data_IF_451553084619
#
_entry.id   IF_451553084619
#
_cell.length_a   1.000
_cell.length_b   1.000
_cell.length_c   1.000
_cell.angle_alpha   90.00
_cell.angle_beta   90.00
_cell.angle_gamma   90.00
#
_symmetry.space_group_name_H-M   'P 1'
#
loop_
_entity.id
_entity.type
_entity.pdbx_description
1 polymer ?
#
# COMPACT_ATOMS: atom_id res chain seq x y z
N UNK A 1 -1.00 -7.58 6.14
CA UNK A 1 -0.85 -8.77 6.94
C UNK A 1 0.11 -8.07 7.83
N UNK A 2 -0.54 -7.96 8.94
CA UNK A 2 -0.08 -7.37 9.98
C UNK A 2 1.33 -7.68 10.62
N UNK A 3 1.79 -7.65 11.39
CA UNK A 3 3.03 -7.60 11.95
C UNK A 3 3.40 -9.17 12.77
N UNK A 4 4.16 -10.15 12.08
CA UNK A 4 4.24 -11.19 12.98
C UNK A 4 4.11 -12.66 11.98
N UNK A 5 2.93 -11.83 10.99
CA UNK A 5 2.49 -13.22 9.95
C UNK A 5 3.63 -13.46 8.75
N UNK A 6 4.02 -14.62 8.21
CA UNK A 6 4.52 -14.78 6.95
C UNK A 6 4.28 -14.27 5.70
N UNK A 7 4.91 -14.18 4.89
CA UNK A 7 4.57 -13.61 3.54
C UNK A 7 4.29 -14.15 2.52
N UNK A 8 2.69 -14.17 3.30
CA UNK A 8 1.61 -15.11 1.93
C UNK A 8 0.72 -13.64 1.29
N UNK A 9 0.55 -13.72 0.51
CA UNK A 9 -1.01 -13.45 -0.42
C UNK A 9 -1.99 -14.29 -0.48
N UNK A 10 -2.77 -13.57 -0.30
CA UNK A 10 -4.46 -14.68 -0.24
C UNK A 10 -5.41 -14.60 -2.07
N UNK A 11 -5.29 -15.43 -2.46
CA UNK A 11 -6.39 -15.19 -3.98
C UNK A 11 -7.42 -15.71 -3.55
N UNK A 12 -8.41 -14.59 -3.62
CA UNK A 12 -9.85 -14.66 -3.10
C UNK A 12 -10.69 -14.74 -4.64
N UNK A 13 -12.03 -15.29 -4.34
CA UNK A 13 -13.23 -15.62 -5.49
C UNK A 13 -14.06 -14.04 -5.05
N UNK A 14 -14.93 -13.67 -6.02
CA UNK A 14 -15.74 -12.66 -5.95
C UNK A 14 -16.79 -13.07 -4.77
N UNK A 15 -17.18 -13.90 -4.09
CA UNK A 15 -17.93 -14.50 -2.99
C UNK A 15 -16.94 -14.41 -1.89
N UNK A 16 -15.81 -13.78 -1.76
CA UNK A 16 -14.68 -13.55 -0.81
C UNK A 16 -14.15 -15.18 -0.54
N UNK A 17 -14.31 -16.13 -1.04
CA UNK A 17 -13.47 -17.35 -0.99
C UNK A 17 -12.37 -17.28 -0.42
N UNK A 18 -11.39 -17.85 -0.25
CA UNK A 18 -10.08 -18.30 -0.11
C UNK A 18 -9.48 -19.46 -1.28
N UNK A 19 -9.18 -19.28 -2.48
CA UNK A 19 -8.80 -19.66 -3.96
C UNK A 19 -7.79 -20.42 -3.43
N UNK A 20 -6.58 -19.87 -3.17
CA UNK A 20 -5.11 -20.04 -3.05
C UNK A 20 -4.53 -19.79 -1.58
N UNK A 21 -3.68 -19.71 -1.10
CA UNK A 21 -2.58 -19.19 -0.37
C UNK A 21 -1.15 -19.15 -1.64
N UNK A 22 -0.80 -17.79 -1.77
CA UNK A 22 0.33 -17.79 -2.59
C UNK A 22 1.44 -16.97 -1.85
N UNK A 23 2.95 -17.74 -1.53
CA UNK A 23 4.31 -17.19 -0.99
C UNK A 23 4.67 -16.22 -1.95
N UNK A 24 5.52 -15.46 -1.13
CA UNK A 24 6.60 -14.65 -1.55
C UNK A 24 7.98 -15.21 -1.31
N UNK A 25 9.08 -15.39 -2.46
CA UNK A 25 10.32 -15.77 -1.86
C UNK A 25 10.97 -14.55 -1.22
N UNK A 26 11.94 -14.81 -0.17
CA UNK A 26 12.76 -13.75 0.23
C UNK A 26 12.38 -12.44 0.76
N UNK A 27 11.32 -12.29 0.66
CA UNK A 27 10.26 -11.40 1.35
C UNK A 27 9.78 -11.54 3.53
N UNK A 28 10.65 -10.46 3.62
CA UNK A 28 10.48 -10.80 5.34
C UNK A 28 9.44 -10.10 6.25
N UNK A 29 8.23 -9.68 5.03
CA UNK A 29 6.86 -9.70 5.92
C UNK A 29 6.67 -8.74 7.06
N UNK A 30 7.56 -7.53 7.03
CA UNK A 30 8.18 -6.90 8.50
C UNK A 30 7.05 -6.36 9.13
N UNK A 31 6.68 -5.20 8.02
CA UNK A 31 4.79 -4.70 8.34
C UNK A 31 4.24 -4.38 7.13
N UNK A 32 3.43 -5.34 6.41
CA UNK A 32 2.77 -5.63 4.91
C UNK A 32 1.47 -4.64 5.46
N UNK A 33 1.21 -3.69 5.11
CA UNK A 33 0.33 -2.54 5.03
C UNK A 33 -0.78 -2.88 3.85
N UNK A 34 -0.42 -2.29 2.58
CA UNK A 34 -1.43 -1.97 1.74
C UNK A 34 -0.66 -2.67 0.32
N UNK A 35 -1.54 -3.40 -0.34
CA UNK A 35 -1.62 -4.00 -1.81
C UNK A 35 -2.38 -3.30 -2.89
N UNK A 36 -1.31 -2.47 -4.03
CA UNK A 36 -1.75 -2.40 -5.08
C UNK A 36 -1.67 -3.46 -6.29
N UNK A 37 -2.76 -3.18 -7.19
CA UNK A 37 -2.51 -4.08 -8.31
C UNK A 37 -2.96 -2.79 -9.24
N UNK A 38 -1.79 -3.01 -10.89
CA UNK A 38 -1.47 -2.43 -11.47
C UNK A 38 -1.16 -3.14 -12.67
N UNK A 39 -1.06 -2.11 -14.07
CA UNK A 39 -0.80 -2.90 -15.78
C UNK A 39 0.31 -1.83 -16.04
N UNK A 40 1.45 -2.35 -16.03
CA UNK A 40 2.74 -1.31 -16.90
C UNK A 40 2.67 -2.40 -18.30
N UNK A 41 2.95 -1.40 -19.20
CA UNK A 41 2.94 -1.99 -20.42
C UNK A 41 2.61 -3.62 -20.80
N UNK A 42 1.39 -3.62 -20.48
CA UNK A 42 0.88 -4.60 -21.24
C UNK A 42 0.66 -5.75 -20.16
N UNK A 43 1.57 -5.59 -18.95
CA UNK A 43 1.73 -7.18 -18.42
C UNK A 43 1.22 -6.24 -16.95
N UNK A 44 0.20 -7.35 -16.19
CA UNK A 44 -0.31 -6.94 -14.45
C UNK A 44 0.83 -7.21 -13.19
N UNK A 45 0.62 -6.52 -12.33
CA UNK A 45 1.71 -6.80 -11.40
C UNK A 45 0.82 -6.21 -10.16
N UNK A 46 1.39 -6.95 -9.01
CA UNK A 46 0.88 -6.71 -7.48
C UNK A 46 2.27 -5.68 -7.09
N UNK A 47 2.13 -4.61 -6.31
CA UNK A 47 3.18 -3.82 -5.88
C UNK A 47 2.27 -4.63 -4.29
N UNK A 48 3.34 -4.75 -3.20
CA UNK A 48 3.20 -5.02 -1.73
C UNK A 48 3.78 -4.40 -0.69
N UNK A 49 3.15 -3.21 -0.17
CA UNK A 49 3.82 -1.83 0.79
C UNK A 49 4.56 -2.77 2.48
N UNK A 50 5.71 -3.34 2.41
CA UNK A 50 6.30 -3.03 3.73
C UNK A 50 6.72 -2.08 4.36
N UNK A 51 5.38 -1.14 4.74
CA UNK A 51 5.59 0.13 4.91
C UNK A 51 4.95 0.66 6.34
N UNK A 52 4.73 -0.09 6.95
CA UNK A 52 4.00 -0.11 8.29
C UNK A 52 5.63 0.33 9.35
N UNK A 53 4.73 1.37 10.24
CA UNK A 53 6.07 1.83 10.90
C UNK A 53 5.12 2.84 12.30
N UNK A 54 4.40 1.93 12.80
CA UNK A 54 4.09 2.78 14.09
C UNK A 54 4.85 3.73 14.74
N UNK A 55 5.72 3.13 15.36
CA UNK A 55 7.35 3.14 16.09
C UNK A 55 7.89 4.02 15.40
N UNK A 56 7.63 4.77 14.34
CA UNK A 56 8.47 5.71 13.20
C UNK A 56 9.83 5.59 13.52
N UNK A 57 10.57 4.19 13.28
CA UNK A 57 11.72 3.87 13.50
C UNK A 57 12.50 3.71 12.12
N UNK A 58 11.89 2.96 11.59
CA UNK A 58 12.20 2.57 9.87
C UNK A 58 12.55 3.22 9.14
N UNK A 59 14.17 3.06 9.40
CA UNK A 59 14.86 4.38 8.19
C UNK A 59 14.83 4.15 6.78
N UNK A 60 14.58 3.02 6.37
CA UNK A 60 14.09 2.65 4.67
C UNK A 60 12.67 2.18 5.05
N UNK A 61 11.79 1.92 4.31
CA UNK A 61 10.37 1.48 3.63
C UNK A 61 11.05 0.39 1.95
N UNK A 62 9.63 -1.05 1.69
CA UNK A 62 10.19 -1.64 0.97
C UNK A 62 8.78 -1.73 0.15
N UNK A 63 8.94 -1.63 -1.09
CA UNK A 63 7.69 -1.68 -1.87
C UNK A 63 8.08 -3.02 -2.85
N UNK A 64 7.44 -4.33 -2.72
CA UNK A 64 7.62 -5.64 -3.31
C UNK A 64 6.65 -5.69 -4.17
N UNK A 65 7.21 -5.83 -5.66
CA UNK A 65 6.30 -5.79 -6.93
C UNK A 65 6.84 -7.36 -7.31
N UNK A 66 5.55 -8.04 -7.88
CA UNK A 66 5.29 -9.03 -8.21
C UNK A 66 4.57 -8.99 -9.49
N UNK A 67 4.34 -10.12 -10.70
CA UNK A 67 3.92 -10.19 -11.33
C UNK A 67 2.64 -11.13 -10.83
N UNK A 68 1.53 -10.13 -11.40
CA UNK A 68 0.23 -10.86 -10.42
C UNK A 68 -0.29 -11.92 -11.14
N UNK A 69 -0.49 -13.10 -10.20
CA UNK A 69 -0.60 -14.67 -10.60
C UNK A 69 -2.13 -15.08 -11.10
N UNK A 70 -2.14 -15.92 -11.70
CA UNK A 70 -3.78 -16.06 -12.31
C UNK A 70 -3.76 -17.45 -11.28
N UNK A 71 -3.97 -17.57 -9.91
CA UNK A 71 -4.12 -18.99 -9.18
C UNK A 71 -5.58 -19.39 -9.33
N UNK A 72 -5.62 -20.85 -9.11
CA UNK A 72 -7.10 -21.51 -9.15
C UNK A 72 -7.09 -22.21 -7.99
N UNK A 73 -8.38 -22.71 -7.70
CA UNK A 73 -8.85 -23.79 -6.47
C UNK A 73 -7.69 -24.82 -6.52
N UNK A 74 -6.93 -24.95 -5.54
CA UNK A 74 -5.99 -25.55 -5.05
C UNK A 74 -4.79 -25.16 -5.98
N UNK A 75 -4.14 -24.05 -6.29
CA UNK A 75 -2.66 -23.56 -6.38
C UNK A 75 -2.05 -23.18 -5.14
N UNK A 76 -2.54 -23.98 -3.80
CA UNK A 76 -1.87 -24.16 -2.77
C UNK A 76 0.06 -23.98 -2.50
N UNK A 77 0.62 -23.16 -2.35
CA UNK A 77 2.22 -23.79 -2.32
C UNK A 77 2.92 -22.78 -3.36
N UNK A 78 1.96 -22.18 -4.07
CA UNK A 78 2.68 -20.97 -5.48
C UNK A 78 3.57 -20.68 -4.55
N UNK A 79 4.79 -20.32 -5.12
CA UNK A 79 5.96 -19.23 -4.48
C UNK A 79 6.10 -18.16 -5.95
N UNK A 80 5.68 -16.95 -5.47
CA UNK A 80 6.25 -15.78 -6.37
C UNK A 80 7.18 -15.13 -6.28
N UNK A 81 8.91 -14.92 -6.90
CA UNK A 81 9.41 -14.39 -7.03
C UNK A 81 9.13 -12.56 -7.26
N UNK A 82 10.45 -11.73 -6.71
CA UNK A 82 9.96 -10.40 -6.84
C UNK A 82 10.14 -10.08 -8.21
N UNK A 83 9.58 -8.93 -9.26
CA UNK A 83 9.85 -8.77 -10.63
C UNK A 83 10.85 -7.75 -10.40
N UNK A 84 10.79 -6.82 -9.20
CA UNK A 84 11.40 -5.78 -8.43
C UNK A 84 11.59 -5.61 -7.32
N UNK A 85 12.16 -4.98 -6.10
CA UNK A 85 11.59 -4.16 -4.74
C UNK A 85 12.32 -2.79 -4.80
N UNK A 86 11.59 -1.94 -4.72
CA UNK A 86 12.19 -0.38 -4.26
C UNK A 86 11.98 -0.33 -2.98
N UNK A 87 13.55 0.35 -2.73
CA UNK A 87 13.88 0.86 -1.19
C UNK A 87 13.72 2.27 -1.28
N UNK A 88 12.99 2.39 -0.18
CA UNK A 88 12.49 3.84 0.11
C UNK A 88 12.66 4.64 1.12
N UNK A 89 13.50 5.96 0.97
CA UNK A 89 13.21 6.51 2.00
C UNK A 89 12.85 7.80 2.40
N UNK A 90 11.47 8.06 3.49
CA UNK A 90 11.19 9.34 3.10
C UNK A 90 11.54 10.69 3.53
N UNK A 91 11.62 11.62 2.97
CA UNK A 91 12.24 12.89 3.15
C UNK A 91 12.52 13.50 4.41
N UNK A 92 11.45 13.69 5.55
CA UNK A 92 11.87 14.33 6.84
C UNK A 92 11.61 12.77 8.09
N UNK A 93 12.26 12.27 7.54
CA UNK A 93 12.09 10.44 8.07
C UNK A 93 11.47 10.29 8.35
N UNK A 94 11.12 9.24 9.24
CA UNK A 94 10.67 8.04 9.68
C UNK A 94 9.11 8.23 9.49
N UNK A 95 7.90 7.60 8.87
CA UNK A 95 6.59 7.51 9.24
C UNK A 95 6.06 6.41 8.77
N UNK A 96 4.71 6.40 9.77
CA UNK A 96 3.61 5.14 9.35
C UNK A 96 2.99 5.50 8.01
N UNK A 97 3.07 4.65 7.49
CA UNK A 97 2.52 3.97 6.09
C UNK A 97 1.74 3.52 5.54
N UNK A 98 0.23 3.90 5.68
CA UNK A 98 -0.48 2.50 5.51
C UNK A 98 -1.25 2.04 4.39
N UNK A 99 -1.03 3.40 3.30
CA UNK A 99 -1.76 3.34 1.68
C UNK A 99 -1.22 3.33 0.92
N UNK A 100 -0.98 2.82 0.12
CA UNK A 100 -0.19 2.91 -1.56
C UNK A 100 -1.25 2.67 -2.43
N UNK A 101 -0.78 3.21 -3.49
CA UNK A 101 -1.84 3.48 -5.20
C UNK A 101 -1.06 3.46 -5.91
N UNK A 102 -0.83 2.46 -7.19
CA UNK A 102 -0.48 2.80 -8.20
C UNK A 102 -0.90 3.58 -9.50
N UNK A 103 -0.46 4.86 -9.67
CA UNK A 103 -0.78 5.58 -11.02
C UNK A 103 -0.01 5.33 -11.82
N UNK A 104 -0.42 3.82 -12.86
CA UNK A 104 0.33 3.75 -14.06
C UNK A 104 0.38 4.23 -15.22
N UNK A 105 -0.32 5.00 -15.45
CA UNK A 105 -0.39 6.29 -16.23
C UNK A 105 0.57 7.43 -16.47
N UNK A 106 1.17 7.31 -15.14
CA UNK A 106 2.44 8.72 -14.88
C UNK A 106 3.59 7.80 -14.48
N UNK A 107 3.58 6.69 -14.42
CA UNK A 107 4.84 5.91 -14.03
C UNK A 107 5.28 5.99 -12.21
N UNK A 108 4.20 6.21 -11.77
CA UNK A 108 4.59 6.41 -10.27
C UNK A 108 3.63 5.72 -9.40
N UNK A 109 4.08 5.46 -8.03
CA UNK A 109 3.23 5.21 -7.00
C UNK A 109 3.24 6.20 -5.55
N UNK A 110 1.96 6.04 -5.25
CA UNK A 110 1.76 7.50 -4.11
C UNK A 110 1.52 6.46 -3.11
N UNK A 111 1.78 7.22 -1.96
CA UNK A 111 2.03 6.53 -0.06
C UNK A 111 0.91 7.49 0.33
N UNK A 112 0.53 7.24 1.65
CA UNK A 112 -0.10 8.49 2.50
C UNK A 112 0.26 7.47 3.98
N UNK A 113 0.09 8.42 4.69
CA UNK A 113 0.62 8.56 6.14
C UNK A 113 -0.20 8.30 6.66
N UNK A 114 -0.09 7.46 8.21
CA UNK A 114 -1.18 7.21 9.02
C UNK A 114 -1.28 8.36 10.30
N UNK A 115 -2.07 8.83 10.35
CA UNK A 115 -1.70 9.81 11.52
C UNK A 115 -3.38 10.33 12.14
N UNK A 116 -3.15 10.93 13.56
CA UNK A 116 -4.09 11.38 14.17
C UNK A 116 -4.44 12.76 13.73
N UNK A 117 -3.68 13.68 12.43
CA UNK A 117 -3.74 15.04 12.02
C UNK A 117 -4.29 14.71 9.93
N UNK A 118 -3.78 15.46 9.86
CA UNK A 118 -3.95 15.52 7.78
C UNK A 118 -2.53 14.91 7.81
N UNK A 119 -2.88 13.97 6.72
CA UNK A 119 -2.10 13.09 6.02
C UNK A 119 -1.26 13.57 5.42
N UNK A 120 0.26 13.66 5.05
CA UNK A 120 1.28 13.93 3.84
C UNK A 120 1.01 12.68 3.13
N UNK A 121 1.18 13.40 1.63
CA UNK A 121 1.05 12.22 0.67
C UNK A 121 2.27 12.31 -0.13
N UNK A 122 2.81 10.99 -0.13
CA UNK A 122 4.45 11.19 -0.90
C UNK A 122 4.48 10.35 -2.56
N UNK A 123 5.43 10.43 -3.34
CA UNK A 123 5.05 9.91 -4.65
C UNK A 123 6.92 9.58 -5.10
N UNK A 124 6.82 8.58 -5.61
CA UNK A 124 8.12 7.72 -6.18
C UNK A 124 7.47 6.84 -7.44
N UNK A 125 8.78 6.69 -8.08
CA UNK A 125 8.70 6.07 -9.51
C UNK A 125 7.90 4.92 -9.45
N UNK A 126 7.17 4.34 -10.38
CA UNK A 126 7.30 2.41 -10.26
C UNK A 126 8.02 1.99 -10.11
N UNK A 127 9.01 2.55 -10.77
CA UNK A 127 10.54 1.23 -10.57
C UNK A 127 11.73 2.47 -10.49
N UNK A 128 13.03 1.79 -9.76
CA UNK A 128 14.11 2.49 -9.36
C UNK A 128 15.11 1.18 -9.13
N UNK A 129 16.51 1.39 -9.75
CA UNK A 129 17.51 0.43 -9.24
C UNK A 129 18.37 1.01 -7.69
N UNK A 130 18.34 2.07 -7.48
CA UNK A 130 18.84 2.29 -5.99
C UNK A 130 17.92 3.01 -5.02
N UNK A 131 17.83 3.18 -4.14
CA UNK A 131 17.59 4.03 -3.42
C UNK A 131 16.97 5.01 -3.63
N UNK A 132 15.21 4.95 -3.41
CA UNK A 132 14.37 6.41 -3.90
C UNK A 132 14.31 7.08 -2.57
N UNK A 133 14.42 8.40 -2.59
CA UNK A 133 14.06 9.34 -1.85
C UNK A 133 12.38 9.99 -1.97
N UNK A 134 11.43 9.45 -1.43
CA UNK A 134 9.82 9.86 -1.76
C UNK A 134 10.40 11.69 -1.92
N UNK A 135 9.04 11.68 -2.66
CA UNK A 135 8.84 13.25 -2.83
C UNK A 135 6.97 13.93 -2.15
N UNK A 136 7.94 14.32 -0.90
CA UNK A 136 6.45 14.80 -0.42
C UNK A 136 5.47 15.99 -1.39
N UNK A 137 4.35 15.89 -1.68
CA UNK A 137 3.54 15.92 -2.80
C UNK A 137 2.18 17.35 -1.75
N UNK A 138 2.33 16.91 -0.70
CA UNK A 138 1.27 17.85 0.15
C UNK A 138 0.54 17.34 0.79
N UNK A 139 -0.45 17.57 1.62
CA UNK A 139 -0.89 17.19 2.86
C UNK A 139 -2.72 17.22 2.41
N UNK A 140 -3.24 16.29 3.15
CA UNK A 140 -4.77 16.07 2.79
C UNK A 140 -5.21 16.33 3.92
N UNK A 141 -6.04 17.33 3.19
CA UNK A 141 -7.29 17.91 4.61
C UNK A 141 -8.81 17.13 4.62
N UNK A 142 -8.51 16.03 5.29
CA UNK A 142 -9.64 15.09 5.66
C UNK A 142 -9.95 15.67 6.39
N UNK A 143 -11.63 16.35 6.73
CA UNK A 143 -12.23 16.67 7.47
C UNK A 143 -12.35 16.04 8.53
N UNK A 144 -12.98 16.41 9.72
CA UNK A 144 -13.56 15.53 11.42
C UNK A 144 -14.21 15.25 10.50
N UNK A 145 -14.03 13.93 11.19
CA UNK A 145 -15.14 12.49 11.29
C UNK A 145 -15.61 12.60 12.57
N UNK A 146 -16.58 12.57 12.91
CA UNK A 146 -17.12 12.38 14.09
C UNK A 146 -18.01 11.61 13.67
N UNK A 147 -17.55 10.15 14.92
CA UNK A 147 -18.61 9.02 15.29
C UNK A 147 -18.74 8.86 16.48
N UNK A 148 -19.83 9.33 17.07
CA UNK A 148 -20.60 9.19 18.24
C UNK A 148 -20.80 10.35 18.99
N UNK A 149 -21.52 11.48 19.57
CA UNK A 149 -21.14 12.42 20.45
C UNK A 149 -20.48 12.34 21.52
N UNK A 150 -19.89 10.89 21.99
CA UNK A 150 -19.29 10.90 22.99
C UNK A 150 -18.22 10.71 23.20
N UNK A 151 -17.02 11.12 21.49
CA UNK A 151 -15.76 11.00 21.79
C UNK A 151 -15.51 12.16 20.95
N UNK A 152 -13.86 13.23 20.89
CA UNK A 152 -13.69 14.23 20.65
C UNK A 152 -13.94 13.97 19.16
N UNK A 153 -14.09 14.81 17.89
CA UNK A 153 -13.74 14.66 16.76
C UNK A 153 -12.70 14.83 16.54
N UNK A 154 -11.92 13.50 15.93
CA UNK A 154 -10.58 13.12 15.41
C UNK A 154 -10.45 13.68 13.82
N UNK A 155 -9.33 13.99 13.27
CA UNK A 155 -9.09 13.94 11.43
C UNK A 155 -9.12 12.89 11.25
N UNK A 156 -9.51 12.56 9.61
CA UNK A 156 -9.47 11.13 9.23
C UNK A 156 -8.40 10.83 8.73
N UNK A 157 -6.99 11.18 9.18
CA UNK A 157 -5.89 11.23 9.35
C UNK A 157 -5.43 9.52 9.07
N UNK A 158 -5.99 8.86 9.73
CA UNK A 158 -5.72 7.16 9.92
C UNK A 158 -6.41 6.46 8.70
N UNK A 159 -5.75 6.83 7.84
CA UNK A 159 -5.62 6.18 6.22
C UNK A 159 -5.32 4.38 6.40
N UNK A 160 -6.18 3.54 5.60
CA UNK A 160 -5.88 2.19 6.02
C UNK A 160 -5.90 1.84 4.31
N UNK A 161 -5.78 2.47 3.25
CA UNK A 161 -5.39 2.00 1.79
C UNK A 161 -5.93 3.10 0.59
N UNK A 162 -5.57 3.50 -0.31
CA UNK A 162 -5.41 3.51 -1.75
C UNK A 162 -5.48 3.39 -3.12
N UNK A 163 -6.46 3.51 -3.35
CA UNK A 163 -6.62 3.04 -5.01
C UNK A 163 -7.18 4.15 -5.75
N UNK A 164 -6.81 3.83 -7.44
CA UNK A 164 -7.09 5.04 -8.33
C UNK A 164 -7.79 3.78 -9.33
N UNK A 165 -8.38 4.81 -10.14
CA UNK A 165 -9.72 4.59 -11.38
C UNK A 165 -8.69 3.84 -12.29
N UNK A 166 -8.94 3.57 -12.96
CA UNK A 166 -8.42 2.37 -14.37
C UNK A 166 -7.97 3.68 -15.01
N UNK A 167 -8.27 5.06 -15.21
CA UNK A 167 -7.64 5.78 -15.95
C UNK A 167 -6.72 6.80 -14.86
N UNK A 168 -6.30 6.90 -13.78
CA UNK A 168 -5.81 7.27 -12.98
C UNK A 168 -6.20 8.53 -12.79
N UNK A 169 -7.67 9.26 -13.08
CA UNK A 169 -8.34 10.66 -12.80
C UNK A 169 -8.69 10.36 -11.78
N UNK A 170 -9.04 9.42 -10.81
CA UNK A 170 -9.60 9.38 -9.23
C UNK A 170 -8.94 8.97 -8.59
N UNK A 171 -9.12 9.24 -7.40
CA UNK A 171 -8.41 8.69 -5.81
C UNK A 171 -9.32 7.99 -4.71
N UNK A 172 -9.58 6.21 -4.66
CA UNK A 172 -10.37 6.25 -3.54
C UNK A 172 -8.85 6.39 -2.36
N UNK A 173 -9.62 7.13 -0.93
CA UNK A 173 -8.35 6.75 -0.02
C UNK A 173 -9.79 6.42 1.04
N UNK A 174 -9.19 5.63 1.99
CA UNK A 174 -10.00 4.79 3.08
C UNK A 174 -9.41 5.22 4.30
N UNK A 175 -10.07 5.49 5.03
CA UNK A 175 -9.62 5.68 6.22
C UNK A 175 -10.67 5.08 7.56
N UNK A 176 -10.05 4.86 8.40
CA UNK A 176 -11.06 3.99 9.54
C UNK A 176 -12.49 5.19 10.16
N UNK A 177 -12.25 6.02 9.60
CA UNK A 177 -13.46 6.67 9.99
C UNK A 177 -14.62 7.03 8.38
N UNK A 178 -14.03 6.75 7.02
CA UNK A 178 -14.73 6.60 5.85
C UNK A 178 -13.83 6.78 4.69
N UNK A 179 -14.91 7.00 3.68
CA UNK A 179 -14.01 7.11 2.34
C UNK A 179 -14.14 8.67 1.22
N UNK A 180 -12.92 8.74 1.24
CA UNK A 180 -12.76 9.81 -0.10
C UNK A 180 -12.66 10.01 -0.89
N UNK A 181 -13.31 10.35 -2.33
CA UNK A 181 -12.52 10.34 -3.44
C UNK A 181 -13.01 11.96 -4.33
#
# INVERSE_FOLDING_TARGET
NDSGNPADLFALDRAGQVLARVGLRDAAAFDWEDIAAFTLRGQPYLAIADSGDNLRWRGTLEIVVVHEPAPRRGSDGLVLSPAWTLRVRLPDGARDIEALGADAARAQFWMVEKTDGDPTLYRLPLRAQDMVIAQASGTLRLGAACRVAAKPCVRAGRVTALDFDRAARQALLLTAQGAYW
#
